data_IF_595182857697
#
_entry.id   IF_595182857697
#
_cell.length_a   1.000
_cell.length_b   1.000
_cell.length_c   1.000
_cell.angle_alpha   90.00
_cell.angle_beta   90.00
_cell.angle_gamma   90.00
#
_symmetry.space_group_name_H-M   'P 1'
#
loop_
_entity.id
_entity.type
_entity.pdbx_description
1 polymer ?
#
# COMPACT_ATOMS: atom_id res chain seq x y z
N UNK A 1 -26.52 13.50 17.79
CA UNK A 1 -26.21 12.13 16.60
C UNK A 1 -27.06 12.92 15.63
N UNK A 2 -26.43 13.38 14.50
CA UNK A 2 -27.10 13.90 13.56
C UNK A 2 -27.04 12.45 12.04
N UNK A 3 -28.24 12.25 11.42
CA UNK A 3 -28.32 11.55 10.51
C UNK A 3 -29.12 12.56 9.19
N UNK A 4 -27.77 11.92 8.28
CA UNK A 4 -28.89 12.72 7.03
C UNK A 4 -29.36 12.15 6.09
N UNK A 5 -31.03 12.26 6.01
CA UNK A 5 -32.25 11.36 4.99
C UNK A 5 -32.04 12.20 3.79
N UNK A 6 -32.01 11.20 2.78
CA UNK A 6 -32.75 11.77 1.55
C UNK A 6 -33.76 12.37 1.26
N UNK A 7 -34.45 12.99 0.12
CA UNK A 7 -35.76 13.10 -0.51
C UNK A 7 -36.67 12.28 -0.28
N UNK A 8 -36.59 10.81 -0.47
CA UNK A 8 -37.60 10.40 0.12
C UNK A 8 -37.76 9.28 1.75
N UNK A 9 -37.27 9.89 2.38
CA UNK A 9 -37.10 9.61 3.84
C UNK A 9 -36.18 8.41 4.47
N UNK A 10 -34.94 7.75 3.34
CA UNK A 10 -34.02 6.75 3.45
C UNK A 10 -32.84 7.52 4.26
N UNK A 11 -32.98 6.80 5.30
CA UNK A 11 -31.65 6.72 6.22
C UNK A 11 -30.27 6.76 5.95
N UNK A 12 -29.52 7.32 4.67
CA UNK A 12 -28.67 7.00 4.20
C UNK A 12 -27.63 6.81 5.01
N UNK A 13 -27.51 5.26 5.87
CA UNK A 13 -26.72 4.86 6.69
C UNK A 13 -25.41 4.33 5.60
N UNK A 14 -24.93 5.37 4.40
CA UNK A 14 -23.92 4.88 3.39
C UNK A 14 -22.74 4.90 4.07
N UNK A 15 -22.30 4.01 5.39
CA UNK A 15 -21.11 3.33 5.22
C UNK A 15 -21.20 2.11 4.11
N UNK A 16 -21.18 2.22 3.00
CA UNK A 16 -20.81 1.59 1.98
C UNK A 16 -20.12 0.88 2.16
N UNK A 17 -20.41 -0.52 2.25
CA UNK A 17 -19.38 -1.97 2.53
C UNK A 17 -18.39 -1.51 1.38
N UNK A 18 -17.27 -0.77 1.18
CA UNK A 18 -16.56 -0.75 0.01
C UNK A 18 -15.64 -1.67 1.24
N UNK A 19 -15.60 -3.13 0.49
CA UNK A 19 -14.33 -4.03 1.02
C UNK A 19 -12.91 -3.14 1.58
N UNK A 20 -12.77 -3.45 2.84
CA UNK A 20 -11.79 -2.58 3.51
C UNK A 20 -10.13 -3.54 2.83
N UNK A 21 -9.84 -3.24 1.50
CA UNK A 21 -8.90 -3.72 0.79
C UNK A 21 -8.05 -2.49 1.03
N UNK A 22 -6.75 -2.10 1.49
CA UNK A 22 -5.92 -1.31 1.00
C UNK A 22 -4.48 -1.74 0.31
N UNK A 23 -4.79 -1.67 -1.05
CA UNK A 23 -3.62 -2.09 -1.86
C UNK A 23 -2.39 -0.61 -2.38
N UNK A 24 -1.27 -1.56 -2.18
CA UNK A 24 -0.21 -0.78 -2.30
C UNK A 24 0.84 -1.40 -3.49
N UNK A 25 1.75 -0.49 -3.97
CA UNK A 25 3.01 -0.93 -4.82
C UNK A 25 4.14 -0.85 -4.13
N UNK A 26 4.95 -1.53 -4.11
CA UNK A 26 5.90 -1.06 -3.39
C UNK A 26 7.13 -0.75 -4.96
N UNK A 27 7.86 0.26 -4.84
CA UNK A 27 8.47 0.47 -5.95
C UNK A 27 10.35 0.17 -4.96
N UNK A 28 11.10 0.28 -5.91
CA UNK A 28 12.53 0.23 -5.91
C UNK A 28 13.32 0.86 -6.83
N UNK A 29 14.34 1.84 -6.02
CA UNK A 29 14.78 2.83 -7.15
C UNK A 29 16.37 3.16 -6.41
N UNK A 30 17.14 4.15 -7.18
CA UNK A 30 18.35 4.01 -6.51
C UNK A 30 18.24 5.08 -4.81
N UNK A 31 17.21 5.74 -5.03
CA UNK A 31 17.32 6.68 -3.17
C UNK A 31 16.86 5.05 -2.10
N UNK A 32 16.28 4.43 -2.89
CA UNK A 32 15.43 3.41 -1.66
C UNK A 32 13.97 2.80 -2.45
N UNK A 33 13.62 2.25 -1.04
CA UNK A 33 12.18 1.93 -1.32
C UNK A 33 11.45 2.94 -0.96
N UNK A 34 10.19 2.99 -1.92
CA UNK A 34 8.92 3.90 -1.47
C UNK A 34 7.41 3.19 -1.99
N UNK A 35 6.14 3.32 -1.59
CA UNK A 35 5.19 2.94 -1.65
C UNK A 35 4.18 3.93 -2.46
N UNK A 36 3.11 3.54 -3.01
CA UNK A 36 1.90 3.87 -3.65
C UNK A 36 0.66 3.20 -3.17
N UNK A 37 -0.21 3.50 -3.96
CA UNK A 37 -1.68 3.35 -3.84
C UNK A 37 -1.67 2.67 -4.98
N UNK A 38 -2.10 1.36 -5.08
CA UNK A 38 -1.94 0.34 -6.96
C UNK A 38 -2.63 1.46 -7.85
N UNK A 39 -4.08 1.72 -7.62
CA UNK A 39 -4.47 2.72 -8.24
C UNK A 39 -3.68 3.58 -9.49
N UNK A 40 -2.62 4.08 -8.50
CA UNK A 40 -1.78 5.11 -9.30
C UNK A 40 -0.34 4.51 -10.17
N UNK A 41 -0.32 2.83 -10.00
CA UNK A 41 0.87 2.28 -10.21
C UNK A 41 1.36 2.96 -11.54
N UNK A 42 0.67 3.15 -12.44
CA UNK A 42 1.04 3.51 -13.90
C UNK A 42 1.41 4.66 -13.63
N UNK A 43 1.05 5.83 -13.29
CA UNK A 43 1.24 6.97 -13.52
C UNK A 43 2.42 7.42 -12.45
N UNK A 44 2.50 6.97 -11.05
CA UNK A 44 4.01 6.82 -10.53
C UNK A 44 4.94 5.92 -11.12
N UNK A 45 4.86 4.70 -11.96
CA UNK A 45 6.27 4.11 -12.98
C UNK A 45 6.13 5.03 -13.62
N UNK A 46 5.87 6.05 -14.88
CA UNK A 46 5.64 7.08 -15.80
C UNK A 46 6.70 7.97 -15.13
N UNK A 47 6.45 8.84 -13.87
CA UNK A 47 6.58 10.01 -13.27
C UNK A 47 7.37 9.66 -11.73
N UNK A 48 8.48 8.70 -11.55
CA UNK A 48 8.19 8.67 -10.11
C UNK A 48 8.69 9.81 -9.38
N UNK A 49 9.25 10.50 -10.03
CA UNK A 49 9.75 11.73 -9.39
C UNK A 49 8.88 12.48 -8.67
N UNK A 50 7.29 12.69 -9.05
CA UNK A 50 6.13 13.21 -8.91
C UNK A 50 5.68 12.62 -7.56
N UNK A 51 5.35 11.35 -7.32
CA UNK A 51 5.12 10.51 -6.94
C UNK A 51 5.63 9.70 -5.48
N UNK A 52 6.66 9.63 -5.53
CA UNK A 52 7.41 9.50 -4.76
C UNK A 52 7.79 10.51 -3.90
N UNK A 53 7.21 9.72 -2.30
CA UNK A 53 7.03 10.74 -1.06
C UNK A 53 8.28 10.42 -0.29
N UNK A 54 7.81 9.63 0.95
CA UNK A 54 8.92 8.93 1.89
C UNK A 54 9.67 8.04 1.28
N UNK A 55 10.71 8.07 1.01
CA UNK A 55 12.09 6.86 0.79
C UNK A 55 12.57 5.94 1.91
N UNK A 56 12.26 5.02 2.05
CA UNK A 56 12.78 3.91 2.90
C UNK A 56 14.23 2.92 2.69
N UNK A 57 15.06 3.22 3.89
CA UNK A 57 16.14 2.23 2.93
C UNK A 57 16.22 0.97 3.18
N UNK A 58 15.26 0.12 3.36
CA UNK A 58 14.60 -1.02 3.56
C UNK A 58 13.41 -1.76 3.03
N UNK A 59 13.11 -2.39 2.19
CA UNK A 59 12.07 -2.83 1.50
C UNK A 59 11.07 -3.36 2.55
N UNK A 60 11.35 -3.28 4.00
CA UNK A 60 11.06 -4.04 5.19
C UNK A 60 9.87 -2.88 5.67
N UNK A 61 10.85 -1.69 5.96
CA UNK A 61 10.72 -0.48 6.57
C UNK A 61 9.40 0.30 5.26
N UNK A 62 9.45 -0.01 4.14
CA UNK A 62 8.32 0.68 3.33
C UNK A 62 7.18 0.19 3.56
N UNK A 63 7.00 -1.73 3.54
CA UNK A 63 5.69 -2.51 4.19
C UNK A 63 5.57 -2.03 5.38
N UNK A 64 6.31 -1.86 6.37
CA UNK A 64 5.49 -1.16 7.89
C UNK A 64 4.83 0.20 7.33
N UNK A 65 5.66 0.79 6.93
CA UNK A 65 4.84 2.12 6.39
C UNK A 65 3.42 1.95 5.84
N UNK A 66 3.32 0.90 4.98
CA UNK A 66 2.27 0.96 4.00
C UNK A 66 1.11 0.13 5.29
N UNK A 67 1.52 -1.07 5.81
CA UNK A 67 0.60 -1.50 6.82
C UNK A 67 0.14 -0.38 8.09
N UNK A 68 1.15 0.34 8.76
CA UNK A 68 0.30 1.41 9.18
C UNK A 68 -0.44 2.08 8.62
N UNK A 69 -0.43 2.45 7.49
CA UNK A 69 -1.52 3.09 6.46
C UNK A 69 -2.45 2.80 6.39
N UNK A 70 -2.30 1.20 5.66
CA UNK A 70 -3.72 0.38 6.00
C UNK A 70 -4.36 0.66 7.43
N UNK A 71 -3.98 0.48 8.61
CA UNK A 71 -4.64 0.19 9.58
C UNK A 71 -5.35 1.45 9.93
N UNK A 72 -4.55 2.65 9.99
CA UNK A 72 -4.81 4.11 9.88
C UNK A 72 -6.25 4.51 9.14
N UNK A 73 -6.57 3.60 7.75
CA UNK A 73 -7.33 3.67 7.24
C UNK A 73 -8.64 2.95 7.78
N UNK A 74 -8.16 2.01 8.33
CA UNK A 74 -9.51 0.66 9.09
C UNK A 74 -9.57 -0.19 7.88
N UNK A 75 -8.81 -0.71 7.03
CA UNK A 75 -8.29 -1.54 6.15
C UNK A 75 -8.35 -2.64 7.00
N UNK A 76 -9.39 -3.88 6.49
CA UNK A 76 -9.38 -5.42 6.73
C UNK A 76 -8.54 -6.07 5.96
N UNK A 77 -8.21 -5.79 5.38
CA UNK A 77 -6.99 -6.78 4.09
C UNK A 77 -5.95 -5.81 3.71
N UNK A 78 -4.61 -6.18 3.84
CA UNK A 78 -3.58 -5.38 3.15
C UNK A 78 -2.82 -6.15 1.77
N UNK A 79 -2.91 -5.35 0.60
CA UNK A 79 -2.59 -6.19 -0.62
C UNK A 79 -1.41 -5.32 -0.88
N UNK A 80 0.24 -6.08 -1.19
CA UNK A 80 1.19 -5.53 -1.36
C UNK A 80 1.87 -6.15 -2.81
N UNK A 81 2.03 -5.22 -3.55
CA UNK A 81 2.46 -5.76 -4.78
C UNK A 81 3.99 -5.08 -4.90
N UNK A 82 4.84 -5.81 -5.88
CA UNK A 82 6.32 -5.33 -5.71
C UNK A 82 7.43 -6.34 -4.34
N UNK A 83 6.34 -7.51 -3.93
CA UNK A 83 7.16 -7.88 -2.72
C UNK A 83 7.21 -9.14 -2.89
N UNK A 84 8.65 -9.60 -2.66
CA UNK A 84 8.78 -10.93 -2.11
C UNK A 84 8.13 -11.83 -1.20
N UNK A 85 8.98 -12.76 -0.67
CA UNK A 85 8.24 -13.71 0.42
C UNK A 85 9.03 -13.31 1.57
N UNK A 86 8.28 -12.37 2.26
CA UNK A 86 8.86 -12.01 3.64
C UNK A 86 7.78 -12.36 4.92
N UNK A 87 8.16 -13.32 5.54
CA UNK A 87 7.06 -14.10 6.24
C UNK A 87 6.85 -13.17 7.17
N UNK A 88 7.45 -11.74 7.61
CA UNK A 88 7.31 -11.15 8.98
C UNK A 88 6.59 -10.44 8.56
N UNK A 89 5.75 -9.42 7.41
CA UNK A 89 4.80 -8.72 6.94
C UNK A 89 3.41 -8.95 7.42
N UNK A 90 3.38 -10.73 7.01
CA UNK A 90 2.39 -11.57 6.96
C UNK A 90 1.92 -11.96 8.48
N UNK A 91 2.59 -12.05 9.98
CA UNK A 91 2.85 -12.08 11.12
C UNK A 91 2.44 -10.90 11.78
N UNK A 92 3.45 -9.55 11.17
CA UNK A 92 2.68 -8.15 11.38
C UNK A 92 0.94 -7.48 11.54
N UNK A 93 0.75 -8.04 10.19
CA UNK A 93 -0.47 -8.02 9.58
C UNK A 93 -2.07 -8.54 10.54
N UNK A 94 -0.99 -9.72 10.38
CA UNK A 94 -2.25 -10.70 11.78
C UNK A 94 -2.04 -10.07 12.76
N UNK A 95 -1.48 -9.63 13.70
CA UNK A 95 -1.44 -9.34 15.04
C UNK A 95 -1.73 -7.85 14.47
N UNK A 96 -2.39 -7.44 13.54
CA UNK A 96 -2.98 -6.14 13.47
C UNK A 96 -4.66 -6.32 13.24
N UNK A 97 -4.88 -7.87 13.14
CA UNK A 97 -6.01 -7.96 12.51
C UNK A 97 -6.48 -7.90 10.99
N UNK A 98 -5.42 -7.77 10.18
CA UNK A 98 -5.66 -7.26 9.00
C UNK A 98 -4.80 -8.65 8.15
N UNK A 99 -5.63 -9.18 7.40
CA UNK A 99 -5.58 -10.20 6.26
C UNK A 99 -4.52 -9.82 5.25
N UNK A 100 -3.26 -10.33 5.25
CA UNK A 100 -2.18 -9.17 4.49
C UNK A 100 -1.97 -11.06 2.79
N UNK A 101 -2.21 -10.10 1.61
CA UNK A 101 -1.80 -10.89 0.26
C UNK A 101 -0.83 -10.12 0.01
N UNK A 102 0.23 -10.69 -0.18
CA UNK A 102 1.73 -10.65 -1.05
C UNK A 102 2.12 -10.72 -2.50
N UNK A 103 1.98 -10.25 -3.20
CA UNK A 103 2.03 -10.66 -4.61
C UNK A 103 3.79 -10.12 -4.72
N UNK A 104 4.33 -11.55 -5.63
CA UNK A 104 5.37 -11.49 -6.34
C UNK A 104 5.79 -10.32 -6.50
N UNK A 105 7.43 -9.98 -6.49
CA UNK A 105 8.30 -8.52 -7.30
C UNK A 105 7.59 -8.87 -9.28
N UNK A 106 7.26 -7.90 -9.64
CA UNK A 106 6.97 -8.13 -11.20
C UNK A 106 8.21 -6.95 -11.75
N UNK A 107 8.88 -7.21 -12.41
CA UNK A 107 9.81 -6.11 -13.81
C UNK A 107 9.20 -4.94 -13.42
N UNK A 108 8.17 -4.33 -13.65
CA UNK A 108 7.53 -3.53 -13.23
C UNK A 108 7.49 -2.09 -12.08
N UNK A 109 7.98 -3.11 -10.97
CA UNK A 109 8.32 -2.31 -9.66
C UNK A 109 9.84 -2.25 -9.16
N UNK A 110 10.84 -2.38 -10.29
CA UNK A 110 12.16 -1.98 -10.41
C UNK A 110 12.41 -0.43 -11.45
N UNK A 111 11.96 0.39 -11.15
CA UNK A 111 12.22 1.91 -12.16
C UNK A 111 13.49 2.28 -13.12
N UNK A 112 14.49 1.24 -12.08
CA UNK A 112 15.73 1.75 -12.70
C UNK A 112 16.58 1.02 -12.05
N UNK A 113 17.77 0.86 -12.95
CA UNK A 113 18.91 -0.33 -11.91
C UNK A 113 18.99 0.25 -11.17
N UNK A 114 18.85 -0.02 -9.69
CA UNK A 114 19.54 -0.31 -8.37
C UNK A 114 21.17 -0.53 -8.43
N UNK A 115 22.16 0.30 -8.95
CA UNK A 115 23.64 0.39 -8.66
C UNK A 115 23.59 0.05 -6.86
N UNK A 116 23.16 -0.75 -6.32
CA UNK A 116 24.05 -1.24 -5.09
C UNK A 116 25.46 -0.47 -5.47
N UNK A 117 25.72 0.41 -4.98
CA UNK A 117 27.24 1.10 -4.74
C UNK A 117 28.05 -0.54 -4.02
N UNK A 118 28.65 -0.50 -4.25
CA UNK A 118 29.91 -1.91 -3.39
C UNK A 118 30.06 -1.24 -2.06
N UNK A 119 29.57 -1.34 -1.00
CA UNK A 119 30.39 -1.03 0.35
C UNK A 119 31.71 -2.05 0.06
#
# INVERSE_FOLDING_TARGET
MQFTVDAQGKVLTARRERHMKAEFVIFEDTPGYWFVPYAIESDARATPERYRGTVYSTKIAACRAALAQAVAQGASELHLHGFGATTTIKKESSAKGLKSFVYWPSITTKIAPYHKAKR
#
